data_IF_523539559579
#
_entry.id   IF_523539559579
#
_cell.length_a   1.000
_cell.length_b   1.000
_cell.length_c   1.000
_cell.angle_alpha   90.00
_cell.angle_beta   90.00
_cell.angle_gamma   90.00
#
_symmetry.space_group_name_H-M   'P 1'
#
loop_
_entity.id
_entity.type
_entity.pdbx_description
1 polymer ?
#
# COMPACT_ATOMS: atom_id res chain seq x y z
N UNK A 1 -5.28 -48.84 -25.38
CA UNK A 1 -5.85 -47.67 -25.65
C UNK A 1 -6.13 -47.06 -24.52
N UNK A 2 -5.56 -46.11 -23.32
CA UNK A 2 -5.81 -45.43 -22.40
C UNK A 2 -5.48 -44.22 -22.23
N UNK A 3 -5.98 -43.19 -22.81
CA UNK A 3 -5.40 -41.70 -22.89
C UNK A 3 -4.63 -41.26 -21.22
N UNK A 4 -3.95 -40.89 -20.91
CA UNK A 4 -3.95 -40.18 -20.24
C UNK A 4 -3.85 -38.48 -20.07
N UNK A 5 -5.23 -38.21 -19.11
CA UNK A 5 -5.42 -36.60 -18.96
C UNK A 5 -4.55 -36.04 -18.37
N UNK A 6 -3.42 -35.51 -19.01
CA UNK A 6 -2.51 -34.34 -18.81
C UNK A 6 -3.05 -33.22 -18.42
N UNK A 7 -3.20 -33.23 -16.88
CA UNK A 7 -4.20 -31.64 -16.21
C UNK A 7 -2.87 -30.85 -16.73
N UNK A 8 -2.78 -30.03 -17.97
CA UNK A 8 -2.16 -28.98 -18.02
C UNK A 8 -2.47 -28.28 -16.52
N UNK A 9 -1.77 -27.75 -15.63
CA UNK A 9 -1.73 -26.42 -15.03
C UNK A 9 -1.77 -25.67 -15.53
N UNK A 10 -2.32 -24.62 -16.39
CA UNK A 10 -2.05 -23.56 -16.39
C UNK A 10 -1.82 -22.65 -15.63
N UNK A 11 -0.44 -22.65 -15.54
CA UNK A 11 0.51 -21.53 -15.16
C UNK A 11 0.40 -20.10 -15.54
N UNK A 12 -0.65 -19.39 -14.11
CA UNK A 12 -1.17 -17.92 -14.54
C UNK A 12 0.42 -17.54 -15.51
N UNK A 13 -0.03 -16.64 -16.01
CA UNK A 13 1.34 -15.69 -16.03
C UNK A 13 1.87 -15.02 -15.21
N UNK A 14 2.84 -15.10 -14.63
CA UNK A 14 3.64 -14.40 -13.51
C UNK A 14 2.89 -13.13 -13.91
N UNK A 15 2.24 -12.77 -12.47
CA UNK A 15 2.01 -11.21 -12.15
C UNK A 15 2.93 -10.56 -12.81
N UNK A 16 3.01 -9.52 -12.96
CA UNK A 16 3.91 -8.69 -13.21
C UNK A 16 4.60 -7.99 -11.94
N UNK A 17 6.01 -8.22 -11.72
CA UNK A 17 6.59 -7.11 -10.48
C UNK A 17 6.02 -6.21 -10.52
N UNK A 18 5.26 -5.46 -9.54
CA UNK A 18 5.19 -4.08 -9.48
C UNK A 18 6.48 -3.40 -8.78
N UNK A 19 6.78 -2.29 -9.37
CA UNK A 19 8.47 -1.79 -9.84
C UNK A 19 8.24 -1.33 -8.06
N UNK A 20 9.47 -0.65 -7.55
CA UNK A 20 9.65 0.26 -5.86
C UNK A 20 8.81 0.92 -6.04
N UNK A 21 7.99 0.78 -4.76
CA UNK A 21 7.22 2.04 -3.98
C UNK A 21 5.78 2.63 -4.98
N UNK A 22 5.34 2.19 -4.44
CA UNK A 22 3.64 2.38 -4.07
C UNK A 22 3.12 3.03 -3.35
N UNK A 23 2.40 4.01 -3.69
CA UNK A 23 2.14 5.40 -2.44
C UNK A 23 0.68 4.78 -2.04
N UNK A 24 -0.03 5.31 -1.44
CA UNK A 24 -1.59 5.14 -0.86
C UNK A 24 -1.54 6.65 -0.81
N UNK A 25 -2.65 7.58 -1.73
CA UNK A 25 -3.05 8.98 -1.59
C UNK A 25 -4.44 9.04 -1.63
N UNK A 26 -4.35 8.68 -0.38
CA UNK A 26 -5.69 8.76 1.01
C UNK A 26 -6.69 9.78 0.31
N UNK A 27 -7.60 9.47 0.51
CA UNK A 27 -8.48 10.96 0.56
C UNK A 27 -8.35 11.57 -0.79
N UNK A 28 -7.45 11.28 -1.81
CA UNK A 28 -7.07 12.60 -2.78
C UNK A 28 -8.04 12.78 -3.95
N UNK A 29 -8.45 13.94 -4.55
CA UNK A 29 -8.62 14.37 -5.64
C UNK A 29 -7.79 13.64 -7.28
N UNK A 30 -9.12 13.08 -7.85
CA UNK A 30 -8.21 12.97 -8.86
C UNK A 30 -7.38 13.40 -10.14
N UNK A 31 -7.77 15.26 -10.20
CA UNK A 31 -6.94 16.20 -10.49
C UNK A 31 -5.37 16.60 -9.48
N UNK A 32 -6.07 16.49 -8.46
CA UNK A 32 -4.75 16.44 -7.54
C UNK A 32 -3.47 15.40 -7.64
N UNK A 33 -4.13 13.75 -7.64
CA UNK A 33 -3.36 12.73 -8.14
C UNK A 33 -2.70 13.00 -9.30
N UNK A 34 -3.52 13.30 -10.21
CA UNK A 34 -3.16 13.35 -12.13
C UNK A 34 -1.38 14.90 -11.97
N UNK A 35 -1.89 15.53 -11.13
CA UNK A 35 -0.63 16.76 -11.54
C UNK A 35 0.66 15.95 -10.05
N UNK A 36 0.14 15.51 -9.54
CA UNK A 36 1.28 14.46 -8.25
C UNK A 36 2.02 13.66 -9.05
N UNK A 37 1.30 12.95 -10.11
CA UNK A 37 1.93 12.47 -11.24
C UNK A 37 3.56 12.45 -12.08
N UNK A 38 2.90 13.95 -12.62
CA UNK A 38 3.69 14.84 -13.17
C UNK A 38 4.64 15.40 -12.52
N UNK A 39 4.68 16.25 -11.57
CA UNK A 39 5.09 17.08 -10.42
C UNK A 39 6.76 16.71 -9.73
N UNK A 40 5.79 15.47 -8.93
CA UNK A 40 6.48 14.67 -8.14
C UNK A 40 7.02 13.09 -8.10
N UNK A 41 5.90 12.70 -8.34
CA UNK A 41 5.58 10.53 -8.34
C UNK A 41 6.69 10.11 -9.34
N UNK A 42 6.50 10.36 -10.57
CA UNK A 42 7.32 10.07 -11.52
C UNK A 42 8.61 10.61 -11.89
N UNK A 43 9.05 11.81 -11.74
CA UNK A 43 10.77 12.47 -11.28
C UNK A 43 11.34 11.63 -10.14
N UNK A 44 10.29 11.35 -9.25
CA UNK A 44 11.27 10.59 -8.10
C UNK A 44 11.05 8.95 -8.37
N UNK A 45 11.00 8.72 -9.02
CA UNK A 45 10.64 7.21 -9.40
C UNK A 45 9.68 6.03 -8.59
N UNK A 46 8.61 6.82 -8.13
CA UNK A 46 7.35 5.85 -7.85
C UNK A 46 6.88 4.91 -8.73
N UNK A 47 6.83 4.02 -8.17
CA UNK A 47 6.11 2.73 -9.80
C UNK A 47 4.55 3.32 -9.86
N UNK A 48 4.16 3.27 -8.40
CA UNK A 48 2.40 3.43 -8.63
C UNK A 48 1.86 4.27 -7.67
N UNK A 49 0.33 4.26 -7.99
CA UNK A 49 -0.44 4.51 -6.57
C UNK A 49 -1.55 3.74 -6.35
N UNK A 50 -1.77 3.48 -4.98
CA UNK A 50 -3.43 3.24 -4.57
C UNK A 50 -4.06 3.83 -4.71
N UNK A 51 -5.28 4.22 -5.25
CA UNK A 51 -6.08 5.40 -4.95
C UNK A 51 -7.27 4.36 -3.89
N UNK A 52 -8.21 5.67 -3.83
CA UNK A 52 -9.19 5.83 -2.85
C UNK A 52 -10.38 4.57 -3.50
N UNK A 53 -11.26 4.28 -2.83
CA UNK A 53 -12.75 3.52 -3.65
C UNK A 53 -12.88 4.54 -4.32
N UNK A 54 -13.52 4.65 -5.76
CA UNK A 54 -13.84 5.30 -7.09
C UNK A 54 -15.12 4.95 -7.05
N UNK A 55 -15.94 3.50 -6.89
CA UNK A 55 -17.30 3.06 -6.96
C UNK A 55 -17.96 4.02 -6.31
N UNK A 56 -19.19 4.90 -6.33
CA UNK A 56 -20.58 5.36 -5.71
C UNK A 56 -20.51 4.48 -4.83
N UNK A 57 -20.50 5.51 -3.09
CA UNK A 57 -20.49 4.99 -1.90
C UNK A 57 -22.07 6.02 -0.97
N UNK A 58 -22.09 5.64 -0.32
CA UNK A 58 -23.34 6.18 0.75
C UNK A 58 -22.73 7.36 0.77
N UNK A 59 -23.52 8.02 1.34
CA UNK A 59 -23.20 9.67 1.80
C UNK A 59 -23.60 9.69 3.22
N UNK A 60 -22.59 9.39 4.11
CA UNK A 60 -22.79 9.33 5.71
C UNK A 60 -22.94 10.66 6.08
N UNK A 61 -23.20 11.11 7.18
CA UNK A 61 -23.46 12.09 8.09
C UNK A 61 -22.24 12.32 8.55
N UNK A 62 -21.63 13.92 8.53
CA UNK A 62 -20.09 14.07 9.06
C UNK A 62 -19.20 13.67 7.83
N UNK A 63 -19.39 12.93 6.82
CA UNK A 63 -18.58 12.63 5.67
C UNK A 63 -17.12 11.59 6.45
N UNK A 64 -17.87 10.90 7.14
CA UNK A 64 -16.15 9.96 7.20
C UNK A 64 -15.37 9.00 6.44
N UNK A 65 -14.37 9.32 6.71
CA UNK A 65 -13.65 8.60 5.76
C UNK A 65 -14.34 6.96 5.09
N UNK A 66 -14.30 6.05 5.94
CA UNK A 66 -15.06 4.78 6.11
C UNK A 66 -16.43 4.89 5.16
N UNK A 67 -16.84 6.23 5.11
CA UNK A 67 -18.18 6.17 3.87
C UNK A 67 -17.62 5.38 2.53
N UNK A 68 -16.50 5.50 1.96
CA UNK A 68 -15.81 4.88 0.73
C UNK A 68 -16.17 3.32 0.71
N UNK A 69 -16.22 2.69 1.54
CA UNK A 69 -16.25 1.35 2.28
C UNK A 69 -17.80 1.21 2.11
N UNK A 70 -18.82 1.53 2.14
CA UNK A 70 -20.28 0.96 1.89
C UNK A 70 -20.81 1.18 0.42
N UNK A 71 -20.48 0.81 -0.53
CA UNK A 71 -20.38 0.94 -1.91
C UNK A 71 -22.42 0.92 -2.06
N UNK A 72 -22.98 1.97 -3.02
CA UNK A 72 -24.21 2.16 -3.15
C UNK A 72 -24.48 1.82 -4.50
N UNK A 73 -23.43 1.84 -5.82
CA UNK A 73 -23.31 1.36 -6.98
C UNK A 73 -22.00 1.31 -7.60
N UNK A 74 -21.76 0.61 -8.77
CA UNK A 74 -20.60 0.23 -9.60
C UNK A 74 -20.08 1.90 -10.38
N UNK A 75 -21.19 3.04 -10.21
CA UNK A 75 -20.69 4.05 -11.30
C UNK A 75 -19.61 4.36 -10.70
N UNK A 76 -18.70 4.95 -11.26
CA UNK A 76 -17.54 5.76 -11.16
C UNK A 76 -17.55 7.51 -10.87
N UNK A 77 -17.99 7.46 -9.39
CA UNK A 77 -18.20 8.62 -9.20
C UNK A 77 -18.19 8.65 -7.79
N UNK A 78 -17.20 9.16 -7.15
CA UNK A 78 -16.88 9.27 -5.29
C UNK A 78 -16.60 10.99 -5.50
N UNK A 79 -16.19 11.35 -4.03
CA UNK A 79 -15.67 12.25 -3.25
C UNK A 79 -14.51 12.83 -4.25
N UNK A 80 -13.64 12.25 -4.78
CA UNK A 80 -12.42 12.41 -5.53
C UNK A 80 -12.73 13.28 -6.74
N UNK A 81 -13.86 12.76 -7.24
CA UNK A 81 -14.39 12.84 -9.14
C UNK A 81 -15.17 12.23 -9.72
N UNK A 82 -15.52 12.30 -10.70
CA UNK A 82 -16.06 11.79 -11.81
C UNK A 82 -15.54 10.41 -12.52
N UNK A 83 -15.80 9.78 -13.53
CA UNK A 83 -15.52 8.88 -14.75
C UNK A 83 -14.68 9.68 -15.51
N UNK A 84 -15.19 11.04 -15.80
CA UNK A 84 -13.97 11.57 -16.60
C UNK A 84 -12.61 12.06 -15.68
N UNK A 85 -12.82 12.70 -14.84
CA UNK A 85 -11.55 13.02 -14.08
C UNK A 85 -10.99 11.98 -13.74
N UNK A 86 -11.42 10.48 -13.06
CA UNK A 86 -10.72 9.02 -13.20
C UNK A 86 -9.68 9.04 -14.07
N UNK A 87 -10.07 8.65 -15.22
CA UNK A 87 -9.50 8.82 -16.73
C UNK A 87 -8.63 10.07 -16.95
N UNK A 88 -8.38 11.22 -16.98
CA UNK A 88 -7.65 12.34 -17.17
C UNK A 88 -6.57 11.39 -15.89
N UNK A 89 -7.00 11.24 -14.92
CA UNK A 89 -5.83 10.76 -14.17
C UNK A 89 -4.96 9.86 -14.29
N UNK A 90 -6.00 8.50 -14.62
CA UNK A 90 -5.44 7.34 -15.25
C UNK A 90 -4.33 7.95 -16.45
N UNK A 91 -4.68 8.64 -17.74
CA UNK A 91 -4.41 8.83 -18.87
C UNK A 91 -2.87 9.40 -18.20
N UNK A 92 -2.99 10.54 -17.66
CA UNK A 92 -1.58 11.76 -17.19
C UNK A 92 -0.33 10.50 -15.85
N UNK A 93 -1.44 9.91 -15.45
CA UNK A 93 -0.13 9.25 -14.32
C UNK A 93 0.75 8.05 -15.11
N UNK A 94 -0.58 7.70 -16.46
CA UNK A 94 0.15 6.59 -17.22
C UNK A 94 2.20 7.44 -18.02
N UNK A 95 1.44 8.74 -18.35
CA UNK A 95 2.34 9.31 -19.67
C UNK A 95 3.88 10.36 -18.27
N UNK A 96 3.36 9.68 -17.04
CA UNK A 96 4.71 10.13 -16.31
C UNK A 96 4.93 8.80 -15.81
N UNK A 97 4.58 7.66 -15.84
CA UNK A 97 5.46 6.33 -15.36
C UNK A 97 4.88 6.08 -14.67
N UNK A 98 3.29 6.41 -13.71
CA UNK A 98 2.77 6.15 -12.86
C UNK A 98 1.46 5.17 -12.91
N UNK A 99 1.73 4.11 -12.41
CA UNK A 99 0.76 3.00 -12.31
C UNK A 99 -0.61 3.46 -11.34
N UNK A 100 -1.44 3.31 -11.60
CA UNK A 100 -2.59 3.49 -10.98
C UNK A 100 -3.36 1.75 -10.41
N UNK A 101 -3.83 1.82 -8.99
CA UNK A 101 -4.31 0.68 -8.29
C UNK A 101 -5.73 1.32 -7.83
N UNK A 102 -6.23 0.71 -7.83
CA UNK A 102 -7.61 1.07 -7.71
C UNK A 102 -8.14 -0.13 -6.25
N UNK A 103 -8.59 0.56 -5.20
CA UNK A 103 -9.08 -0.03 -4.35
C UNK A 103 -10.74 -0.13 -4.50
N UNK A 104 -10.88 -1.42 -4.02
CA UNK A 104 -12.08 -2.28 -4.89
C UNK A 104 -12.56 -2.79 -3.65
N UNK A 105 -14.12 -2.48 -3.60
CA UNK A 105 -15.21 -2.56 -2.55
C UNK A 105 -15.52 -4.00 -3.15
N UNK A 106 -15.60 -4.90 -3.21
CA UNK A 106 -17.03 -6.12 -3.60
C UNK A 106 -16.95 -7.12 -2.95
N UNK A 107 -16.75 -7.05 -1.93
CA UNK A 107 -17.26 -7.99 -0.45
C UNK A 107 -18.37 -8.05 -0.12
N UNK A 108 -18.77 -6.59 -0.27
CA UNK A 108 -20.24 -6.07 0.15
C UNK A 108 -20.56 -4.79 -0.02
N UNK A 109 -22.11 -4.38 0.17
CA UNK A 109 -22.38 -3.71 -0.28
C UNK A 109 -22.49 -2.70 1.12
N UNK A 110 -23.66 -1.34 1.22
CA UNK A 110 -23.30 -0.46 2.17
C UNK A 110 -23.81 -1.17 3.14
N UNK A 111 -23.85 -1.09 4.60
CA UNK A 111 -24.81 -1.49 5.76
C UNK A 111 -26.29 -1.02 5.58
N UNK A 112 -27.18 -1.12 6.98
CA UNK A 112 -28.34 -0.72 6.44
C UNK A 112 -28.45 0.95 6.63
N UNK A 113 -28.61 2.14 5.75
CA UNK A 113 -28.34 3.24 5.99
C UNK A 113 -29.96 3.79 6.07
N UNK A 114 -30.03 5.26 7.39
CA UNK A 114 -31.26 6.06 7.24
C UNK A 114 -31.92 5.70 6.26
N UNK A 115 -33.27 6.03 6.23
CA UNK A 115 -34.03 6.10 5.26
C UNK A 115 -33.84 7.34 4.10
N UNK A 116 -33.66 7.10 2.93
CA UNK A 116 -33.40 8.84 2.12
C UNK A 116 -31.91 9.00 2.01
N UNK A 117 -30.96 8.22 2.75
CA UNK A 117 -29.57 8.28 2.33
C UNK A 117 -29.82 7.95 0.66
N UNK A 118 -28.49 9.36 0.38
CA UNK A 118 -27.91 8.47 -1.25
C UNK A 118 -27.01 8.29 -1.48
N UNK A 119 -26.83 8.12 -2.36
CA UNK A 119 -24.94 7.38 -3.17
C UNK A 119 -24.53 8.85 -3.65
N UNK A 120 -22.76 8.95 -3.43
CA UNK A 120 -21.91 9.81 -3.96
C UNK A 120 -22.88 10.54 -5.60
N UNK A 121 -23.13 9.77 -6.28
CA UNK A 121 -23.67 9.38 -7.87
C UNK A 121 -25.12 9.34 -7.66
N UNK A 122 -25.67 10.23 -6.53
CA UNK A 122 -27.22 10.55 -6.52
C UNK A 122 -28.28 9.09 -6.75
N UNK A 123 -27.61 7.73 -6.72
CA UNK A 123 -28.19 6.43 -6.44
C UNK A 123 -28.98 6.76 -5.21
N UNK A 124 -30.07 5.67 -4.96
CA UNK A 124 -31.05 5.20 -4.39
C UNK A 124 -31.17 4.13 -4.02
N UNK A 125 -30.91 3.27 -2.84
CA UNK A 125 -31.03 2.70 -2.30
C UNK A 125 -32.08 2.06 -1.17
N UNK A 126 -32.65 0.81 -1.12
CA UNK A 126 -33.45 0.14 0.17
C UNK A 126 -32.44 -0.41 0.69
N UNK A 127 -31.72 -0.11 1.82
CA UNK A 127 -30.32 -1.11 1.73
C UNK A 127 -31.44 -1.55 3.44
N UNK A 128 -32.49 -1.73 4.30
CA UNK A 128 -33.05 -2.31 5.27
C UNK A 128 -33.03 -3.50 4.60
N UNK A 129 -34.01 -3.42 3.10
CA UNK A 129 -34.21 -4.75 1.86
C UNK A 129 -33.55 -5.66 1.00
N UNK A 130 -31.57 -4.80 1.15
CA UNK A 130 -30.85 -5.21 0.65
C UNK A 130 -31.06 -5.16 -0.66
N UNK A 131 -31.70 -3.86 -1.48
CA UNK A 131 -32.07 -3.44 -2.10
C UNK A 131 -31.16 -2.14 -3.36
N UNK A 132 -30.07 -2.67 -4.29
CA UNK A 132 -29.50 -1.64 -5.04
C UNK A 132 -29.61 -1.67 -6.22
N UNK A 133 -30.96 -0.51 -6.74
CA UNK A 133 -31.15 -0.68 -8.18
C UNK A 133 -30.26 -0.30 -9.28
N UNK A 134 -29.12 0.62 -9.06
CA UNK A 134 -28.39 0.92 -9.77
C UNK A 134 -27.54 0.13 -10.20
N UNK A 135 -27.40 -0.74 -9.71
CA UNK A 135 -26.51 -2.18 -10.23
C UNK A 135 -27.54 -3.64 -10.36
N UNK A 136 -28.65 -3.46 -10.48
CA UNK A 136 -29.33 -4.36 -10.21
C UNK A 136 -29.45 -5.23 -9.12
N UNK A 137 -29.11 -5.03 -7.95
CA UNK A 137 -28.89 -6.09 -7.14
C UNK A 137 -30.05 -6.37 -5.71
N UNK A 138 -30.68 -7.27 -5.52
CA UNK A 138 -31.67 -7.55 -4.86
C UNK A 138 -31.68 -8.58 -3.58
N UNK A 139 -31.89 -8.58 -2.35
CA UNK A 139 -31.65 -9.56 -1.22
C UNK A 139 -30.94 -10.80 -2.07
N UNK A 140 -31.62 -11.37 -2.93
CA UNK A 140 -30.98 -12.90 -3.59
C UNK A 140 -30.02 -12.92 -4.08
N UNK A 141 -29.07 -11.88 -3.72
CA UNK A 141 -27.76 -11.49 -4.51
C UNK A 141 -26.90 -11.46 -3.15
N UNK A 142 -27.54 -11.41 -2.07
CA UNK A 142 -26.46 -11.40 -0.86
C UNK A 142 -26.68 -12.95 0.15
N UNK A 143 -26.10 -13.33 0.54
CA UNK A 143 -26.05 -13.94 1.41
C UNK A 143 -27.03 -13.93 2.84
N UNK A 144 -26.91 -14.99 3.41
CA UNK A 144 -28.24 -15.12 4.46
C UNK A 144 -27.59 -13.65 5.81
N UNK A 145 -28.66 -12.77 6.35
CA UNK A 145 -27.97 -12.24 7.16
C UNK A 145 -27.42 -13.01 8.11
N UNK A 146 -26.18 -13.01 8.76
CA UNK A 146 -25.52 -13.49 10.10
C UNK A 146 -24.35 -12.41 9.96
N UNK A 147 -23.96 -12.03 11.60
CA UNK A 147 -22.37 -11.48 11.75
C UNK A 147 -21.34 -12.12 11.74
N UNK A 148 -20.61 -11.92 10.74
CA UNK A 148 -19.11 -12.31 11.24
C UNK A 148 -18.89 -12.13 12.88
N UNK A 149 -18.55 -13.17 13.35
CA UNK A 149 -18.44 -13.26 14.91
C UNK A 149 -17.62 -14.33 15.63
N UNK A 150 -16.53 -15.42 15.18
CA UNK A 150 -16.02 -16.22 15.04
C UNK A 150 -14.97 -16.93 13.62
N UNK A 151 -13.77 -16.16 14.25
CA UNK A 151 -12.50 -16.26 13.01
C UNK A 151 -12.24 -17.58 13.17
N UNK A 152 -12.62 -18.45 13.79
CA UNK A 152 -11.98 -20.15 13.77
C UNK A 152 -13.06 -20.72 12.95
N UNK A 153 -14.10 -20.54 12.26
CA UNK A 153 -15.19 -20.73 11.11
C UNK A 153 -14.82 -19.98 10.12
N UNK A 154 -14.06 -20.22 9.01
CA UNK A 154 -14.25 -19.79 7.88
C UNK A 154 -15.14 -19.52 7.01
N UNK A 155 -16.49 -20.12 7.27
CA UNK A 155 -17.80 -19.99 6.95
C UNK A 155 -18.43 -19.31 7.34
N UNK A 156 -18.23 -19.04 8.97
CA UNK A 156 -19.03 -17.22 9.49
C UNK A 156 -17.97 -16.09 8.53
N UNK A 157 -16.85 -16.04 8.58
CA UNK A 157 -15.70 -15.10 8.15
C UNK A 157 -16.05 -15.00 6.85
N UNK A 158 -16.59 -15.88 5.92
CA UNK A 158 -16.43 -15.70 4.13
C UNK A 158 -18.42 -15.46 3.97
N UNK A 159 -19.19 -15.82 5.04
CA UNK A 159 -20.52 -15.46 4.69
C UNK A 159 -21.52 -14.97 5.00
N UNK A 160 -20.65 -14.11 6.61
CA UNK A 160 -21.50 -13.33 7.58
C UNK A 160 -21.10 -11.72 6.76
N UNK A 161 -22.34 -10.49 7.21
CA UNK A 161 -21.89 -9.75 7.26
C UNK A 161 -20.48 -9.06 8.55
N UNK A 162 -19.74 -8.67 7.60
CA UNK A 162 -18.84 -7.69 8.23
C UNK A 162 -19.33 -6.65 9.20
N UNK A 163 -19.28 -6.54 10.26
CA UNK A 163 -19.74 -5.09 10.83
C UNK A 163 -21.47 -4.63 10.33
N UNK A 164 -21.96 -5.15 10.18
CA UNK A 164 -23.25 -5.20 9.42
C UNK A 164 -23.30 -4.74 7.64
N UNK A 165 -22.24 -5.02 7.17
CA UNK A 165 -22.26 -4.73 5.78
C UNK A 165 -23.15 -6.00 5.02
N UNK A 166 -24.09 -5.74 4.32
CA UNK A 166 -24.30 -6.09 3.54
C UNK A 166 -23.71 -7.65 2.52
N UNK A 167 -23.48 -9.03 2.93
CA UNK A 167 -22.22 -9.98 2.45
C UNK A 167 -22.69 -10.07 0.70
N UNK A 168 -22.56 -10.38 -0.41
CA UNK A 168 -22.06 -10.26 -1.31
C UNK A 168 -22.22 -11.84 -1.41
N UNK A 169 -23.14 -12.81 -2.33
CA UNK A 169 -22.76 -13.85 -2.79
C UNK A 169 -22.25 -13.75 -3.98
N UNK A 170 -20.75 -14.16 -4.09
CA UNK A 170 -19.85 -13.89 -4.87
C UNK A 170 -19.64 -15.96 -5.80
N UNK A 171 -20.74 -16.39 -5.20
CA UNK A 171 -20.62 -17.63 -5.79
C UNK A 171 -21.79 -17.80 -6.41
N UNK A 172 -22.64 -16.87 -7.01
CA UNK A 172 -23.45 -16.39 -8.26
C UNK A 172 -23.06 -15.78 -9.37
N UNK A 173 -23.27 -16.73 -10.14
CA UNK A 173 -22.47 -16.24 -11.68
C UNK A 173 -23.10 -14.58 -11.80
N UNK A 174 -24.14 -14.12 -11.54
CA UNK A 174 -25.18 -13.09 -11.78
C UNK A 174 -23.92 -11.70 -11.17
N UNK A 175 -23.54 -11.84 -9.52
CA UNK A 175 -22.56 -11.45 -8.61
C UNK A 175 -21.37 -11.26 -9.40
N UNK A 176 -20.75 -12.43 -10.09
CA UNK A 176 -19.34 -12.48 -10.36
C UNK A 176 -19.45 -11.69 -11.74
N UNK A 177 -20.29 -11.62 -12.43
CA UNK A 177 -20.70 -10.96 -13.79
C UNK A 177 -20.46 -9.29 -13.73
N UNK A 178 -21.01 -9.07 -12.94
CA UNK A 178 -21.54 -7.87 -12.24
C UNK A 178 -20.39 -7.02 -11.82
N UNK A 179 -19.78 -8.06 -11.09
CA UNK A 179 -18.33 -7.31 -10.37
C UNK A 179 -17.26 -7.16 -11.78
N UNK A 180 -17.05 -8.36 -12.51
CA UNK A 180 -16.15 -8.68 -13.38
C UNK A 180 -16.33 -7.43 -14.69
N UNK A 181 -17.79 -7.11 -14.99
CA UNK A 181 -17.77 -5.74 -15.85
C UNK A 181 -17.27 -4.71 -15.06
N UNK A 182 -17.89 -4.27 -13.94
CA UNK A 182 -16.77 -3.23 -12.79
C UNK A 182 -15.78 -3.14 -13.04
N UNK A 183 -14.53 -4.24 -12.83
CA UNK A 183 -13.47 -4.27 -12.79
C UNK A 183 -12.65 -4.22 -14.00
N UNK A 184 -13.56 -4.46 -14.94
CA UNK A 184 -13.08 -4.44 -16.73
C UNK A 184 -13.14 -3.50 -16.95
N UNK A 185 -14.35 -2.59 -16.63
CA UNK A 185 -14.66 -0.82 -16.89
C UNK A 185 -13.26 -0.10 -16.50
N UNK A 186 -12.90 -0.47 -15.15
CA UNK A 186 -12.14 0.62 -14.35
C UNK A 186 -10.63 0.41 -15.21
N UNK A 187 -10.13 -1.28 -16.08
CA UNK A 187 -8.96 -1.40 -16.60
C UNK A 187 -9.34 -0.56 -18.01
N UNK A 188 -10.31 -0.60 -18.31
CA UNK A 188 -10.66 0.35 -20.11
C UNK A 188 -10.15 1.49 -19.96
N UNK A 189 -10.55 2.21 -18.45
CA UNK A 189 -10.40 3.67 -17.71
C UNK A 189 -8.94 4.01 -17.51
N UNK A 190 -8.25 2.78 -17.57
CA UNK A 190 -6.62 2.79 -17.39
C UNK A 190 -6.01 2.56 -16.02
N UNK A 191 -6.81 1.72 -15.54
CA UNK A 191 -6.55 0.99 -14.22
C UNK A 191 -5.27 -0.23 -14.29
N UNK A 192 -4.00 -0.25 -13.57
CA UNK A 192 -3.50 -0.86 -13.87
C UNK A 192 -3.68 -2.36 -12.49
N UNK A 193 -4.16 -2.42 -11.70
CA UNK A 193 -4.16 -3.27 -10.77
C UNK A 193 -5.38 -2.93 -10.03
N UNK A 194 -5.16 -3.18 -8.96
CA UNK A 194 -6.56 -3.46 -7.59
C UNK A 194 -6.00 -3.73 -6.26
N UNK A 195 -6.20 -3.04 -4.93
CA UNK A 195 -6.41 -3.60 -4.11
C UNK A 195 -7.61 -4.46 -4.00
N UNK A 196 -7.66 -5.33 -3.46
CA UNK A 196 -9.11 -6.22 -3.07
C UNK A 196 -9.53 -5.96 -1.86
N UNK A 197 -10.16 -5.12 -1.20
CA UNK A 197 -10.81 -5.05 0.12
C UNK A 197 -11.56 -6.26 0.63
N UNK A 198 -11.13 -6.42 1.88
CA UNK A 198 -11.67 -7.54 2.61
C UNK A 198 -11.35 -8.93 2.25
N UNK A 199 -10.10 -9.00 1.53
CA UNK A 199 -10.62 -10.39 0.22
C UNK A 199 -10.55 -11.72 1.61
N UNK A 200 -10.09 -11.44 2.77
CA UNK A 200 -10.15 -12.56 3.84
C UNK A 200 -11.70 -12.81 4.11
N UNK A 201 -12.74 -11.80 3.73
CA UNK A 201 -14.05 -12.38 3.67
C UNK A 201 -14.82 -12.83 2.32
N UNK A 202 -13.99 -13.13 1.22
CA UNK A 202 -14.47 -13.61 -0.05
C UNK A 202 -13.52 -15.53 -0.23
N UNK A 203 -14.59 -15.93 -0.53
CA UNK A 203 -13.93 -17.72 -1.23
C UNK A 203 -12.84 -17.55 -2.27
N UNK A 204 -11.58 -17.45 -1.98
CA UNK A 204 -10.84 -17.82 -3.33
C UNK A 204 -11.14 -18.30 -4.23
N UNK A 205 -11.88 -19.42 -4.32
CA UNK A 205 -12.38 -19.83 -5.66
C UNK A 205 -13.36 -19.18 -6.25
N UNK A 206 -14.07 -17.95 -5.59
CA UNK A 206 -14.62 -17.07 -6.34
C UNK A 206 -14.00 -15.93 -6.84
N UNK A 207 -13.05 -15.75 -5.92
CA UNK A 207 -11.92 -14.65 -6.51
C UNK A 207 -11.46 -15.10 -7.70
N UNK A 208 -10.98 -16.29 -7.48
CA UNK A 208 -10.26 -17.16 -8.93
C UNK A 208 -11.08 -16.68 -10.16
N UNK A 209 -12.21 -17.21 -9.98
CA UNK A 209 -13.09 -16.81 -11.15
C UNK A 209 -13.02 -15.25 -12.00
N UNK A 210 -13.41 -14.31 -10.96
CA UNK A 210 -13.54 -13.27 -11.04
C UNK A 210 -12.23 -13.33 -11.92
N UNK A 211 -10.92 -13.08 -11.09
CA UNK A 211 -9.27 -12.74 -11.71
C UNK A 211 -9.60 -13.26 -13.14
N UNK A 212 -9.70 -14.49 -13.12
CA UNK A 212 -9.19 -15.34 -14.54
C UNK A 212 -10.15 -14.06 -15.55
N UNK A 213 -11.36 -13.61 -15.53
CA UNK A 213 -12.21 -12.88 -15.88
C UNK A 213 -12.17 -11.91 -16.31
N UNK A 214 -10.81 -11.10 -16.12
CA UNK A 214 -10.10 -9.37 -16.27
C UNK A 214 -9.39 -9.55 -17.65
N UNK A 215 -9.48 -8.47 -17.72
CA UNK A 215 -8.84 -7.83 -19.44
C UNK A 215 -7.45 -7.89 -18.79
N UNK A 216 -6.64 -7.92 -19.85
CA UNK A 216 -5.51 -7.13 -19.78
C UNK A 216 -5.49 -5.79 -19.81
N UNK A 217 -4.52 -4.91 -19.09
CA UNK A 217 -4.49 -3.73 -18.66
C UNK A 217 -3.99 -2.90 -20.28
N UNK A 218 -4.45 -1.61 -20.01
CA UNK A 218 -3.67 -0.52 -21.08
C UNK A 218 -2.20 -0.65 -21.47
N UNK A 219 -1.44 -1.28 -20.82
CA UNK A 219 0.12 -1.85 -20.37
C UNK A 219 0.21 -3.04 -21.62
N UNK A 220 -0.60 -3.80 -21.93
CA UNK A 220 -1.06 -5.19 -22.15
C UNK A 220 -0.45 -6.45 -21.09
N UNK A 221 -0.83 -6.52 -20.08
CA UNK A 221 -0.53 -7.09 -19.28
C UNK A 221 -1.46 -7.64 -18.02
N UNK A 222 -1.60 -8.40 -17.45
CA UNK A 222 -2.45 -9.27 -16.70
C UNK A 222 -2.69 -7.35 -15.01
N UNK A 223 -3.64 -7.43 -14.66
CA UNK A 223 -3.73 -6.25 -13.58
C UNK A 223 -2.86 -6.54 -12.55
N UNK A 224 -1.88 -6.19 -11.59
CA UNK A 224 -1.91 -6.10 -10.64
C UNK A 224 -2.72 -6.44 -9.71
N UNK A 225 -2.73 -7.62 -9.09
CA UNK A 225 -4.07 -7.80 -7.69
C UNK A 225 -3.06 -7.43 -6.29
N UNK A 226 -3.33 -7.39 -5.36
CA UNK A 226 -3.12 -7.30 -4.12
C UNK A 226 -4.58 -7.63 -2.96
N UNK A 227 -4.23 -8.57 -2.19
CA UNK A 227 -5.67 -8.66 -1.54
C UNK A 227 -4.92 -8.51 0.15
N UNK A 228 -6.46 -7.58 0.46
CA UNK A 228 -6.24 -7.02 1.86
C UNK A 228 -6.71 -8.86 2.80
N UNK A 229 -5.51 -9.58 3.51
CA UNK A 229 -5.61 -10.26 4.31
C UNK A 229 -5.16 -10.08 5.54
N UNK A 230 -5.85 -9.77 6.64
CA UNK A 230 -5.56 -9.17 8.27
C UNK A 230 -4.61 -10.78 8.74
N UNK A 231 -3.79 -11.16 8.37
CA UNK A 231 -3.45 -12.62 9.15
C UNK A 231 -2.35 -12.58 10.11
N UNK A 232 -2.58 -12.68 11.42
CA UNK A 232 -1.68 -12.16 12.63
C UNK A 232 -1.06 -13.87 13.04
N UNK A 233 -1.78 -15.17 12.30
CA UNK A 233 -2.10 -16.27 12.89
C UNK A 233 -3.09 -16.68 13.65
N UNK A 234 -3.45 -17.94 13.67
CA UNK A 234 -4.06 -18.49 15.20
C UNK A 234 -5.95 -18.22 14.42
N UNK A 235 -6.36 -18.09 13.34
CA UNK A 235 -7.41 -17.96 12.46
C UNK A 235 -7.89 -19.10 11.62
N UNK A 236 -8.75 -19.39 11.40
CA UNK A 236 -9.51 -20.40 10.41
C UNK A 236 -9.14 -19.94 9.09
N UNK A 237 -9.07 -18.83 8.65
CA UNK A 237 -8.42 -18.51 7.17
C UNK A 237 -7.47 -18.06 6.95
N UNK A 238 -6.43 -18.08 6.14
CA UNK A 238 -4.79 -18.09 6.11
C UNK A 238 -4.56 -17.69 4.48
N UNK A 239 -3.50 -16.62 4.56
CA UNK A 239 -2.89 -15.96 3.74
C UNK A 239 -2.84 -17.03 2.66
N UNK A 240 -2.08 -18.19 3.02
CA UNK A 240 -1.91 -19.12 1.87
C UNK A 240 -2.61 -19.58 0.90
N UNK A 241 -3.82 -19.28 1.07
CA UNK A 241 -5.25 -19.54 0.73
C UNK A 241 -5.30 -18.66 -0.70
N UNK A 242 -4.94 -17.42 -1.15
CA UNK A 242 -5.02 -15.87 -1.58
C UNK A 242 -3.85 -15.58 -2.52
N UNK A 243 -2.21 -16.64 -2.04
CA UNK A 243 -1.27 -15.80 -2.82
C UNK A 243 -0.87 -16.39 -4.17
N UNK A 244 -1.83 -17.93 -4.79
CA UNK A 244 -1.63 -18.56 -6.16
C UNK A 244 -2.60 -17.42 -6.36
N UNK A 245 -3.60 -16.31 -6.66
CA UNK A 245 -4.32 -15.53 -6.77
C UNK A 245 -3.46 -14.40 -6.96
N UNK A 246 -2.67 -13.59 -6.48
CA UNK A 246 -1.76 -12.32 -6.74
C UNK A 246 -1.07 -12.18 -5.01
N UNK A 247 -0.67 -10.59 -4.98
CA UNK A 247 -0.08 -10.37 -3.71
C UNK A 247 -1.19 -10.45 -2.84
N UNK A 248 -0.53 -10.52 -1.19
CA UNK A 248 -1.89 -10.28 -0.37
C UNK A 248 -0.52 -9.50 0.76
N UNK A 249 -1.65 -8.92 1.74
CA UNK A 249 -0.86 -7.83 2.42
C UNK A 249 -0.43 -8.50 3.63
N UNK A 250 0.96 -8.18 3.65
CA UNK A 250 1.29 -8.66 4.98
C UNK A 250 1.65 -7.87 6.10
N UNK A 251 0.49 -7.99 6.80
CA UNK A 251 0.37 -7.50 7.89
C UNK A 251 1.21 -7.18 9.20
N UNK A 252 1.93 -8.41 9.49
CA UNK A 252 3.17 -8.80 10.42
C UNK A 252 4.22 -7.88 10.10
N UNK A 253 4.60 -7.47 8.89
CA UNK A 253 5.47 -6.48 8.69
C UNK A 253 5.89 -5.52 9.30
N UNK A 254 4.26 -4.30 8.97
CA UNK A 254 3.64 -3.50 9.70
C UNK A 254 4.33 -3.57 11.86
N UNK A 255 3.22 -4.42 11.97
CA UNK A 255 3.66 -5.01 13.47
C UNK A 255 5.03 -4.78 13.87
N UNK A 256 5.39 -5.86 13.37
CA UNK A 256 7.39 -6.12 14.16
C UNK A 256 8.22 -5.02 13.87
N UNK A 257 7.84 -4.17 12.51
CA UNK A 257 8.91 -3.20 12.07
C UNK A 257 8.72 -2.24 13.49
N UNK A 258 7.49 -2.00 13.73
CA UNK A 258 7.03 -0.53 14.58
C UNK A 258 7.82 -1.51 16.08
N UNK A 259 7.63 -2.82 16.25
CA UNK A 259 8.02 -3.25 17.45
C UNK A 259 9.85 -2.91 17.53
N UNK A 260 10.28 -3.50 17.00
CA UNK A 260 11.97 -3.07 16.16
C UNK A 260 12.30 -1.39 16.22
N UNK A 261 11.56 -0.48 15.23
CA UNK A 261 11.79 1.06 15.58
C UNK A 261 11.43 1.50 17.18
N UNK A 262 10.53 1.00 17.82
CA UNK A 262 10.47 1.19 19.12
C UNK A 262 11.03 0.77 20.37
N UNK A 263 11.56 0.19 19.55
CA UNK A 263 13.06 -0.13 21.01
C UNK A 263 12.59 -1.71 21.70
N UNK A 264 11.07 -1.73 21.20
CA UNK A 264 10.63 -3.29 21.87
C UNK A 264 11.42 -4.84 21.16
N UNK A 265 11.78 -4.58 20.40
CA UNK A 265 12.86 -5.38 19.88
C UNK A 265 13.97 -5.00 19.26
N UNK A 266 15.20 -5.76 19.58
CA UNK A 266 16.96 -5.59 19.03
C UNK A 266 16.43 -5.76 17.71
N UNK A 267 16.87 -4.60 16.94
CA UNK A 267 17.07 -4.45 15.33
C UNK A 267 18.34 -5.28 15.19
N UNK A 268 18.92 -6.05 15.72
CA UNK A 268 19.63 -6.74 15.26
C UNK A 268 19.38 -8.27 14.65
N UNK A 269 17.93 -8.62 14.98
CA UNK A 269 17.31 -9.88 14.65
C UNK A 269 16.89 -9.60 13.44
N UNK A 270 16.95 -8.28 13.29
CA UNK A 270 17.00 -8.29 11.51
C UNK A 270 17.43 -8.99 10.37
N UNK A 271 18.39 -9.81 10.88
CA UNK A 271 19.33 -10.30 9.82
C UNK A 271 19.05 -11.25 9.06
N UNK A 272 17.40 -11.73 9.67
CA UNK A 272 17.27 -12.57 8.78
C UNK A 272 15.24 -12.14 8.41
N UNK A 273 15.21 -10.68 8.47
CA UNK A 273 14.21 -10.21 8.14
C UNK A 273 12.97 -10.72 7.17
N UNK A 274 11.97 -11.02 7.16
CA UNK A 274 11.26 -11.76 5.86
C UNK A 274 10.53 -13.22 6.00
N UNK A 275 10.51 -14.05 5.89
CA UNK A 275 10.47 -14.82 5.62
C UNK A 275 11.12 -15.73 7.14
N UNK A 276 12.38 -16.04 7.42
CA UNK A 276 12.78 -16.00 8.61
C UNK A 276 12.06 -15.37 10.18
N UNK A 277 11.08 -14.86 9.83
CA UNK A 277 10.37 -14.05 10.91
C UNK A 277 8.56 -14.69 10.90
N UNK A 278 8.37 -15.88 9.89
CA UNK A 278 7.30 -16.69 9.65
C UNK A 278 6.36 -15.48 8.42
N UNK A 279 6.89 -14.94 8.27
CA UNK A 279 5.98 -14.27 6.79
C UNK A 279 6.06 -14.52 5.71
N UNK A 280 5.01 -14.25 4.53
CA UNK A 280 4.92 -14.85 3.35
C UNK A 280 6.20 -15.05 2.44
N UNK A 281 6.49 -15.69 1.31
CA UNK A 281 7.08 -15.38 0.66
C UNK A 281 7.50 -14.13 -0.37
N UNK A 282 8.49 -13.57 -0.16
CA UNK A 282 8.67 -12.15 -0.94
C UNK A 282 8.20 -11.94 -2.02
N UNK A 283 7.77 -12.67 -2.78
CA UNK A 283 7.42 -12.79 -3.97
C UNK A 283 5.54 -12.64 -3.91
N UNK A 284 5.31 -13.00 -2.62
CA UNK A 284 3.83 -13.08 -2.46
C UNK A 284 3.12 -11.94 -1.77
N UNK A 285 4.26 -11.34 -0.85
CA UNK A 285 3.93 -9.91 0.12
C UNK A 285 3.90 -8.47 -0.57
N UNK A 286 2.70 -7.85 -0.01
CA UNK A 286 2.92 -6.43 -0.47
C UNK A 286 2.68 -6.00 1.12
N UNK A 287 3.74 -5.30 1.20
CA UNK A 287 4.31 -4.67 2.85
C UNK A 287 4.29 -3.47 2.77
N UNK A 288 3.69 -2.83 4.45
CA UNK A 288 4.00 -1.64 4.37
C UNK A 288 3.81 -1.33 5.94
N UNK A 289 4.30 -0.27 6.78
CA UNK A 289 4.12 -0.32 8.12
C UNK A 289 2.99 -0.08 8.30
N UNK A 290 2.25 1.08 8.18
CA UNK A 290 0.59 1.52 7.98
C UNK A 290 0.21 1.47 7.40
N UNK A 291 -1.52 1.06 7.24
CA UNK A 291 -2.16 1.57 5.86
C UNK A 291 -3.07 2.43 6.98
N UNK A 292 -4.48 2.88 6.10
CA UNK A 292 -4.89 3.29 6.42
C UNK A 292 -6.30 3.20 7.78
N UNK A 293 -6.49 2.23 7.87
CA UNK A 293 -7.27 1.27 9.26
C UNK A 293 -6.58 1.39 10.23
N UNK A 294 -5.09 0.73 10.42
CA UNK A 294 -4.34 0.15 11.08
C UNK A 294 -3.33 1.81 11.77
N UNK A 295 -3.38 2.78 10.93
CA UNK A 295 -2.97 4.35 11.54
C UNK A 295 -3.78 5.00 12.39
N UNK A 296 -5.45 4.26 12.44
CA UNK A 296 -6.21 4.52 13.64
C UNK A 296 -6.58 3.70 14.44
N UNK A 297 -5.86 2.65 14.64
CA UNK A 297 -6.48 1.02 15.43
C UNK A 297 -5.92 1.24 16.74
N UNK A 298 -5.31 0.42 17.47
CA UNK A 298 -5.39 0.36 18.76
C UNK A 298 -3.57 0.83 18.83
N UNK A 299 -2.71 1.68 18.07
CA UNK A 299 -1.35 2.45 17.98
C UNK A 299 -0.21 0.98 18.36
N UNK A 300 -0.84 0.12 17.64
CA UNK A 300 0.09 -1.12 17.64
C UNK A 300 1.36 -0.54 16.63
N UNK A 301 1.08 -0.07 15.50
CA UNK A 301 1.40 0.20 14.22
C UNK A 301 2.19 1.67 14.43
N UNK A 302 3.70 2.09 13.75
CA UNK A 302 3.92 3.17 13.54
C UNK A 302 3.43 3.95 12.78
N UNK A 303 3.18 5.63 12.90
CA UNK A 303 2.33 6.30 11.77
C UNK A 303 2.85 7.73 12.03
N UNK A 304 2.76 8.49 11.09
CA UNK A 304 3.35 9.90 10.94
C UNK A 304 3.03 10.64 12.20
N UNK A 305 2.45 10.02 13.11
CA UNK A 305 2.79 10.90 14.66
C UNK A 305 3.64 10.53 15.34
N UNK A 306 4.27 9.62 15.08
CA UNK A 306 5.66 9.23 15.40
C UNK A 306 6.70 9.38 14.43
N UNK A 307 7.62 10.52 13.15
CA UNK A 307 7.94 10.69 12.52
C UNK A 307 9.13 10.28 12.56
N UNK A 308 10.16 10.60 13.42
CA UNK A 308 11.48 9.32 13.61
C UNK A 308 11.57 8.04 13.25
N UNK A 309 10.63 7.87 14.35
CA UNK A 309 11.10 5.55 14.21
C UNK A 309 10.15 5.43 13.21
N UNK A 310 9.07 6.22 12.56
CA UNK A 310 8.69 6.18 11.79
C UNK A 310 9.55 5.97 10.08
N UNK A 311 9.85 7.07 10.15
CA UNK A 311 10.68 7.38 8.63
C UNK A 311 12.07 6.49 8.63
N UNK A 312 12.49 5.86 9.89
CA UNK A 312 13.32 4.54 10.33
C UNK A 312 12.77 3.28 10.02
N UNK A 313 11.49 3.01 10.09
CA UNK A 313 10.83 1.56 9.29
C UNK A 313 10.64 1.36 8.08
N UNK A 314 10.12 2.80 7.18
CA UNK A 314 9.90 2.63 5.75
C UNK A 314 10.97 2.89 5.41
N UNK A 315 11.87 3.58 5.88
CA UNK A 315 13.86 3.43 5.22
C UNK A 315 14.36 1.79 5.45
N UNK A 316 13.86 1.32 6.57
CA UNK A 316 14.32 -0.20 6.41
C UNK A 316 13.54 -1.50 5.34
N UNK A 317 12.27 -1.21 5.61
CA UNK A 317 11.06 -1.59 4.78
C UNK A 317 11.58 -1.72 2.94
N UNK A 318 12.10 -0.34 2.89
CA UNK A 318 12.46 0.16 1.10
C UNK A 318 13.69 -0.55 1.15
N UNK A 319 15.19 -0.33 2.18
CA UNK A 319 15.91 -0.34 1.60
C UNK A 319 16.46 -2.05 2.09
N UNK A 320 15.36 -3.20 2.65
CA UNK A 320 15.64 -4.40 3.03
C UNK A 320 15.72 -5.31 1.69
N UNK A 321 14.47 -5.02 0.93
CA UNK A 321 14.20 -6.07 -0.18
C UNK A 321 13.44 -6.95 0.25
N UNK A 322 12.56 -6.97 1.26
CA UNK A 322 11.63 -8.38 1.08
C UNK A 322 10.28 -7.29 0.79
N UNK A 323 9.97 -8.17 0.18
CA UNK A 323 7.86 -8.00 -0.27
C UNK A 323 7.87 -6.29 -1.05
N UNK A 324 6.94 -6.07 -2.18
CA UNK A 324 6.83 -5.16 -2.62
C UNK A 324 6.35 -3.88 -1.78
N UNK A 325 6.92 -3.22 -2.04
CA UNK A 325 6.61 -1.87 -0.96
C UNK A 325 5.66 -0.45 -1.20
N UNK A 326 4.71 -0.73 -0.06
CA UNK A 326 3.44 0.44 0.02
C UNK A 326 4.07 1.57 1.05
N UNK A 327 3.44 2.57 0.90
CA UNK A 327 4.24 3.78 1.98
C UNK A 327 2.95 4.64 1.49
N UNK A 328 2.31 4.75 2.82
CA UNK A 328 1.01 5.55 3.25
C UNK A 328 1.18 7.07 3.16
N UNK A 329 0.49 8.00 2.43
CA UNK A 329 -0.10 9.48 2.82
C UNK A 329 -1.24 9.54 2.91
N UNK A 330 -1.14 9.74 4.05
CA UNK A 330 -2.33 10.30 5.10
C UNK A 330 -2.73 11.85 4.76
N UNK A 331 -4.35 12.11 5.44
CA UNK A 331 -4.38 13.41 6.27
C UNK A 331 -3.98 13.47 7.43
N UNK A 332 -4.30 14.62 8.06
CA UNK A 332 -3.92 14.78 9.79
C UNK A 332 -5.42 14.82 10.36
N UNK A 333 -5.42 14.00 11.35
CA UNK A 333 -6.30 13.05 12.21
C UNK A 333 -6.45 12.71 13.69
N UNK A 334 -7.38 13.36 14.07
CA UNK A 334 -7.14 13.47 15.67
C UNK A 334 -8.40 12.32 16.13
N UNK A 335 -9.40 12.33 15.83
CA UNK A 335 -10.26 10.67 15.64
C UNK A 335 -10.51 9.25 14.53
N UNK A 336 -10.83 8.35 15.20
CA UNK A 336 -11.03 7.64 14.42
C UNK A 336 -11.27 7.42 13.31
N UNK A 337 -12.96 8.26 13.16
CA UNK A 337 -14.18 8.41 12.20
C UNK A 337 -13.75 9.58 11.74
N UNK A 338 -13.02 10.57 11.77
CA UNK A 338 -12.94 11.69 11.06
C UNK A 338 -12.28 11.60 9.54
N UNK A 339 -12.87 11.96 8.93
CA UNK A 339 -13.01 12.54 7.48
C UNK A 339 -12.19 13.14 6.89
N UNK A 340 -11.08 12.96 5.70
CA UNK A 340 -10.28 14.18 5.16
C UNK A 340 -10.63 15.51 4.97
N UNK A 341 -9.86 16.40 5.19
CA UNK A 341 -10.23 18.06 4.73
C UNK A 341 -10.72 18.07 3.61
N UNK A 342 -12.30 18.89 4.10
CA UNK A 342 -13.25 18.88 3.06
C UNK A 342 -13.91 20.52 3.50
N UNK A 343 -14.33 21.12 2.18
CA UNK A 343 -15.31 22.30 1.74
C UNK A 343 -16.43 22.28 2.84
N UNK A 344 -16.76 23.07 3.18
CA UNK A 344 -18.55 23.28 3.76
C UNK A 344 -19.66 22.61 3.18
N UNK A 345 -19.25 21.92 1.91
CA UNK A 345 -20.04 21.48 1.45
C UNK A 345 -20.00 19.70 1.06
N UNK A 346 -18.81 19.53 2.22
CA UNK A 346 -18.10 18.33 2.40
C UNK A 346 -17.44 18.00 1.33
N UNK A 347 -17.16 18.32 -0.07
CA UNK A 347 -16.34 18.29 -0.94
C UNK A 347 -14.82 18.37 -1.10
N UNK A 348 -14.30 17.42 -0.98
CA UNK A 348 -12.57 17.69 -0.49
C UNK A 348 -11.89 18.86 -1.08
N UNK A 349 -11.01 19.33 -0.42
CA UNK A 349 -10.51 20.33 0.12
C UNK A 349 -9.42 19.73 -1.29
N UNK A 350 -9.10 20.52 -2.38
CA UNK A 350 -7.38 19.92 -2.95
C UNK A 350 -6.17 20.16 -1.79
N UNK A 351 -5.01 19.60 -2.92
CA UNK A 351 -4.09 19.47 -1.71
C UNK A 351 -3.20 20.65 -2.01
N UNK A 352 -2.74 21.34 -0.90
CA UNK A 352 -1.95 22.70 -1.07
C UNK A 352 -0.44 22.19 -0.74
N UNK A 353 0.66 23.25 -1.16
CA UNK A 353 1.98 23.03 -1.13
C UNK A 353 2.74 24.14 -0.03
N UNK A 354 3.59 23.79 0.14
CA UNK A 354 4.58 24.68 1.22
C UNK A 354 5.50 25.43 0.13
N UNK A 355 6.27 26.49 0.19
CA UNK A 355 7.48 26.63 -0.68
C UNK A 355 8.39 25.81 -0.55
N UNK A 356 8.47 25.20 0.69
CA UNK A 356 9.58 23.88 0.91
C UNK A 356 9.02 22.75 -0.45
N UNK A 357 7.56 22.52 -0.59
CA UNK A 357 7.46 21.44 -1.22
C UNK A 357 6.93 20.55 -0.60
N UNK A 358 6.63 20.40 1.09
CA UNK A 358 5.52 19.61 1.76
C UNK A 358 4.15 20.17 1.37
N UNK A 359 3.43 19.17 2.21
CA UNK A 359 1.79 19.74 1.90
C UNK A 359 1.44 20.72 3.36
N UNK A 360 0.40 21.46 3.00
CA UNK A 360 0.27 22.12 3.92
C UNK A 360 -1.15 21.96 4.92
N UNK A 361 -2.23 21.34 4.46
CA UNK A 361 -3.48 20.37 4.81
C UNK A 361 -3.50 19.09 4.91
N UNK A 362 -2.27 18.33 4.34
CA UNK A 362 -2.00 16.88 4.84
C UNK A 362 -0.96 16.61 5.18
N UNK A 363 -0.26 15.14 5.39
CA UNK A 363 0.97 14.91 6.04
C UNK A 363 1.94 14.73 4.88
N UNK A 364 1.32 13.68 3.56
CA UNK A 364 2.08 13.64 3.04
C UNK A 364 3.54 12.77 2.95
N UNK A 365 3.87 11.75 3.75
CA UNK A 365 4.62 11.28 4.07
C UNK A 365 5.36 10.84 2.93
N UNK A 366 4.94 10.99 1.84
CA UNK A 366 5.82 10.14 0.26
C UNK A 366 6.49 11.26 0.00
N UNK A 367 6.41 12.45 -0.08
CA UNK A 367 6.96 13.83 0.53
C UNK A 367 8.13 14.27 1.24
N UNK A 368 8.11 13.58 2.24
CA UNK A 368 8.83 13.65 3.24
C UNK A 368 10.57 13.05 2.28
N UNK A 369 11.84 14.03 2.63
CA UNK A 369 13.07 13.99 1.92
C UNK A 369 13.01 12.34 2.44
N UNK A 370 13.62 11.97 3.52
CA UNK A 370 13.77 10.82 3.91
C UNK A 370 13.28 9.19 3.34
N UNK A 371 11.52 9.58 3.20
CA UNK A 371 10.68 8.64 2.19
C UNK A 371 11.37 8.65 0.74
N UNK A 372 11.10 9.52 0.17
CA UNK A 372 11.49 9.93 -1.04
C UNK A 372 12.66 9.98 -1.69
N UNK A 373 13.63 9.70 -1.05
CA UNK A 373 15.25 9.48 -0.75
C UNK A 373 15.36 8.04 -1.15
N UNK A 374 14.26 7.76 0.22
CA UNK A 374 14.41 5.78 0.06
C UNK A 374 13.59 5.18 -0.89
N UNK A 375 12.48 5.90 -1.67
CA UNK A 375 12.87 5.51 -3.12
C UNK A 375 13.76 5.59 -4.26
N UNK A 376 14.13 6.57 -4.54
CA UNK A 376 15.68 6.22 -4.85
C UNK A 376 16.31 5.52 -4.81
N UNK A 377 16.59 5.30 -3.14
CA UNK A 377 17.78 4.49 -3.00
C UNK A 377 17.22 2.69 -3.57
N UNK A 378 15.86 2.62 -3.20
CA UNK A 378 15.51 1.12 -3.36
C UNK A 378 15.04 1.00 -4.92
N UNK A 379 14.90 1.94 -5.65
CA UNK A 379 15.19 1.62 -7.19
C UNK A 379 16.59 1.34 -7.74
N UNK A 380 17.78 2.55 -7.23
CA UNK A 380 19.04 2.06 -7.26
C UNK A 380 19.57 0.85 -7.09
N UNK A 381 18.94 0.15 -5.87
CA UNK A 381 19.36 -1.27 -5.42
C UNK A 381 18.64 -1.98 -6.33
N UNK A 382 17.75 -2.13 -7.22
CA UNK A 382 16.91 -3.23 -7.63
C UNK A 382 17.79 -4.83 -8.00
N UNK A 383 17.84 -5.56 -8.13
CA UNK A 383 17.92 -7.04 -8.48
C UNK A 383 19.21 -7.17 -7.83
N UNK A 384 19.67 -6.32 -6.30
CA UNK A 384 20.46 -7.20 -5.64
C UNK A 384 20.13 -7.71 -4.40
N UNK A 385 20.88 -8.43 -3.60
CA UNK A 385 20.46 -8.73 -2.35
C UNK A 385 20.98 -8.65 -1.42
N UNK A 386 20.70 -8.15 0.30
CA UNK A 386 21.23 -8.22 1.22
C UNK A 386 22.34 -8.59 1.59
N UNK A 387 23.68 -8.26 1.90
CA UNK A 387 24.91 -8.90 2.64
C UNK A 387 25.54 -7.67 3.77
N UNK A 388 26.25 -8.19 3.84
CA UNK A 388 27.71 -7.38 4.94
C UNK A 388 27.01 -6.97 6.27
N UNK A 389 26.27 -8.01 6.65
CA UNK A 389 24.61 -7.28 7.85
C UNK A 389 25.87 -7.09 9.36
N UNK A 390 25.62 -6.46 9.81
CA UNK A 390 26.97 -5.73 11.19
C UNK A 390 25.77 -5.38 11.60
N UNK A 391 26.04 -6.05 13.46
CA UNK A 391 25.18 -4.95 14.51
C UNK A 391 26.48 -4.93 15.60
N UNK A 392 26.03 -4.01 16.35
CA UNK A 392 26.32 -3.66 17.76
C UNK A 392 26.32 -4.61 18.63
N UNK A 393 25.53 -5.69 18.58
CA UNK A 393 25.06 -6.80 19.37
C UNK A 393 23.36 -5.80 19.62
N UNK A 394 22.83 -5.19 19.23
CA UNK A 394 22.14 -4.61 19.94
C UNK A 394 20.66 -3.54 18.98
N UNK A 395 20.72 -2.24 19.11
CA UNK A 395 20.10 -1.38 18.23
C UNK A 395 20.94 -0.70 17.36
N UNK A 396 22.40 -1.19 17.05
CA UNK A 396 22.82 -0.42 15.85
C UNK A 396 23.15 -1.41 14.97
N UNK A 397 22.55 -1.27 13.57
CA UNK A 397 23.00 -2.09 12.19
C UNK A 397 23.38 -1.51 11.10
N UNK A 398 24.13 -2.15 9.96
CA UNK A 398 24.64 -1.86 8.97
C UNK A 398 24.31 -2.55 7.82
N UNK A 399 24.20 -2.55 6.94
CA UNK A 399 24.08 -3.41 5.70
C UNK A 399 24.05 -3.31 4.38
N UNK A 400 24.90 -3.85 3.36
CA UNK A 400 24.67 -3.26 1.82
C UNK A 400 23.31 -4.07 1.38
N UNK A 401 23.44 -3.45 -0.16
CA UNK A 401 22.27 -3.93 -1.15
C UNK A 401 23.34 -4.48 -1.83
N UNK A 402 23.95 -5.17 -2.20
CA UNK A 402 24.86 -5.65 -3.62
C UNK A 402 25.79 -4.52 -3.17
N UNK A 403 26.54 -3.96 -4.32
CA UNK A 403 27.54 -3.27 -4.60
C UNK A 403 27.28 -1.74 -5.33
N UNK A 404 25.27 -1.92 -4.83
CA UNK A 404 24.99 -0.87 -5.20
C UNK A 404 24.12 0.02 -4.36
N UNK A 405 24.27 0.18 -2.95
CA UNK A 405 23.55 1.01 -2.09
C UNK A 405 24.32 0.45 -0.56
N UNK A 406 24.31 1.14 0.73
CA UNK A 406 23.87 0.74 2.21
C UNK A 406 23.21 1.75 2.59
N UNK A 407 23.28 1.14 3.65
CA UNK A 407 22.28 1.90 4.99
C UNK A 407 22.96 1.67 6.19
N UNK A 408 22.90 2.13 7.30
CA UNK A 408 23.09 2.37 8.69
C UNK A 408 21.95 2.60 9.08
N UNK A 409 21.52 2.24 11.07
CA UNK A 409 20.69 2.82 11.68
C UNK A 409 20.77 2.61 12.89
N UNK A 410 20.16 3.32 13.85
CA UNK A 410 20.95 3.65 14.79
C UNK A 410 19.33 4.02 15.80
N UNK A 411 18.90 2.78 16.66
CA UNK A 411 17.79 3.33 17.41
C UNK A 411 18.35 3.71 18.98
N UNK A 412 19.68 3.35 19.61
CA UNK A 412 20.27 3.73 20.71
C UNK A 412 19.89 5.18 21.17
N UNK A 413 20.00 5.18 21.99
CA UNK A 413 19.97 6.99 22.84
C UNK A 413 21.34 7.53 22.76
N UNK A 414 22.96 6.86 22.33
CA UNK A 414 24.35 7.23 22.35
C UNK A 414 24.34 7.21 20.73
N UNK A 415 25.01 8.19 19.79
CA UNK A 415 25.50 7.86 18.55
C UNK A 415 26.35 6.69 18.45
N UNK A 416 26.32 6.46 17.08
CA UNK A 416 27.11 5.31 16.48
C UNK A 416 27.87 6.19 15.70
N UNK A 417 29.28 5.29 15.75
CA UNK A 417 30.29 6.21 15.10
C UNK A 417 31.18 4.63 14.51
N UNK A 418 31.41 4.30 13.38
CA UNK A 418 31.76 2.80 13.32
C UNK A 418 32.54 3.22 11.77
N UNK A 419 33.23 2.28 11.55
CA UNK A 419 34.30 1.93 10.62
C UNK A 419 33.40 0.70 10.04
N UNK A 420 32.83 0.85 8.64
CA UNK A 420 31.78 -0.37 7.76
C UNK A 420 32.07 -0.44 6.73
N UNK A 421 32.65 -1.83 6.19
CA UNK A 421 32.61 -2.00 4.86
C UNK A 421 31.18 -1.64 4.01
N UNK A 422 31.38 -0.71 3.02
CA UNK A 422 30.07 -0.16 2.47
C UNK A 422 29.45 -0.42 1.54
N UNK A 423 30.82 -1.43 0.85
CA UNK A 423 30.32 -2.58 -0.45
C UNK A 423 30.39 -1.29 -2.09
N UNK A 424 30.39 -0.24 -1.76
CA UNK A 424 30.51 0.50 -2.61
C UNK A 424 31.66 0.91 -3.18
N UNK A 425 31.83 1.27 -4.91
CA UNK A 425 33.20 2.11 -5.10
C UNK A 425 33.51 3.19 -4.21
N UNK A 426 34.61 3.76 -4.30
CA UNK A 426 35.19 4.55 -3.81
C UNK A 426 34.91 5.86 -4.25
N UNK A 427 34.75 6.97 -3.05
CA UNK A 427 34.13 8.29 -3.66
C UNK A 427 33.23 8.61 -2.78
N UNK A 428 32.43 9.72 -2.77
CA UNK A 428 31.85 10.91 -1.80
C UNK A 428 30.10 10.64 -2.47
N UNK A 429 29.95 10.38 -1.25
CA UNK A 429 27.91 10.14 -1.40
C UNK A 429 27.09 11.28 -0.43
N UNK A 430 26.05 11.31 -1.28
CA UNK A 430 25.22 11.91 -0.49
C UNK A 430 24.30 11.43 0.39
N UNK A 431 23.96 11.88 1.74
CA UNK A 431 23.18 10.69 2.25
C UNK A 431 21.83 11.18 1.93
N UNK A 432 20.56 10.37 1.52
CA UNK A 432 19.49 10.28 0.89
C UNK A 432 18.04 10.46 1.74
N UNK A 433 18.78 9.68 3.52
CA UNK A 433 18.07 10.35 4.09
C UNK A 433 18.04 12.24 5.13
N UNK A 434 19.09 12.68 4.66
CA UNK A 434 19.22 14.02 5.76
C UNK A 434 19.23 15.09 4.27
N UNK A 435 18.99 14.55 2.91
CA UNK A 435 18.89 15.76 1.93
C UNK A 435 19.13 14.79 0.21
N UNK A 436 19.57 15.71 -0.73
CA UNK A 436 19.62 15.04 -2.13
C UNK A 436 20.85 15.54 -3.02
N UNK A 437 20.90 14.94 -3.66
CA UNK A 437 22.27 15.33 -4.44
C UNK A 437 21.66 16.24 -5.63
N UNK A 438 22.65 17.27 -5.52
CA UNK A 438 22.19 18.92 -6.85
C UNK A 438 23.32 19.13 -7.73
N UNK A 439 23.45 17.96 -8.45
CA UNK A 439 24.72 18.40 -9.30
C UNK A 439 25.90 17.57 -8.43
N UNK A 440 26.94 18.20 -8.66
CA UNK A 440 28.17 18.07 -8.35
C UNK A 440 27.65 18.08 -6.33
N UNK A 441 26.87 18.28 -5.92
CA UNK A 441 27.10 19.22 -4.21
C UNK A 441 25.89 17.77 -3.49
N UNK A 442 26.00 18.05 -2.23
CA UNK A 442 24.88 17.33 -1.85
C UNK A 442 24.14 18.59 -0.79
N UNK A 443 23.24 18.71 -0.67
CA UNK A 443 22.46 19.36 0.58
C UNK A 443 21.96 18.83 1.74
N UNK A 444 22.53 17.74 1.91
CA UNK A 444 22.60 17.39 3.20
C UNK A 444 23.97 16.27 3.88
N UNK A 445 23.75 15.23 4.24
CA UNK A 445 25.26 14.78 4.92
C UNK A 445 26.12 14.08 3.45
N UNK A 446 27.18 14.07 3.72
CA UNK A 446 28.06 13.52 3.05
C UNK A 446 28.89 11.74 3.70
N UNK A 447 29.06 11.06 2.76
CA UNK A 447 30.25 10.00 3.44
C UNK A 447 30.93 9.74 2.57
N UNK A 448 32.32 9.51 3.10
CA UNK A 448 32.85 9.18 1.52
C UNK A 448 33.63 7.84 1.89
N UNK A 449 33.66 6.89 1.03
CA UNK A 449 33.92 6.05 0.93
C UNK A 449 35.50 5.43 0.33
N UNK A 450 36.37 4.91 1.22
CA UNK A 450 37.51 4.43 0.62
C UNK A 450 38.28 3.97 -0.12
N UNK A 451 39.21 3.90 -0.91
CA UNK A 451 39.77 2.32 -1.91
C UNK A 451 39.11 1.37 -1.80
N UNK A 452 38.98 0.96 -0.09
CA UNK A 452 39.12 -0.42 0.02
C UNK A 452 37.20 -1.00 0.28
N UNK A 453 36.40 0.12 -0.22
CA UNK A 453 35.12 0.29 0.02
C UNK A 453 34.77 0.67 1.72
N UNK A 454 35.83 0.87 2.46
CA UNK A 454 35.79 1.58 3.63
C UNK A 454 34.73 3.05 4.08
N UNK A 455 33.48 3.23 4.94
CA UNK A 455 34.01 4.41 4.99
C UNK A 455 33.45 4.69 6.68
N UNK A 456 33.74 5.57 7.33
CA UNK A 456 33.27 6.10 8.89
C UNK A 456 31.78 6.49 8.82
N UNK A 457 31.30 5.74 9.22
CA UNK A 457 29.53 6.17 9.41
C UNK A 457 29.51 6.31 11.08
N UNK A 458 28.09 7.54 10.88
CA UNK A 458 28.14 8.37 11.84
C UNK A 458 26.48 8.48 11.99
N UNK A 459 26.26 7.91 13.17
CA UNK A 459 24.04 8.00 13.06
C UNK A 459 24.28 8.56 14.08
N UNK A 460 23.65 9.55 14.46
CA UNK A 460 23.25 10.15 15.51
C UNK A 460 21.90 9.83 16.64
N UNK A 461 22.43 9.58 17.83
CA UNK A 461 20.95 9.01 18.39
C UNK A 461 20.19 10.08 18.43
N UNK A 462 20.21 11.25 18.79
CA UNK A 462 18.98 12.70 18.63
C UNK A 462 18.56 12.77 17.23
N UNK A 463 19.12 12.43 16.06
CA UNK A 463 18.66 13.03 14.69
C UNK A 463 17.76 11.86 13.77
N UNK A 464 17.86 12.18 12.61
CA UNK A 464 17.15 11.24 11.75
C UNK A 464 16.53 9.48 11.85
N UNK A 465 18.34 9.42 12.80
CA UNK A 465 18.51 7.72 13.43
C UNK A 465 18.68 6.71 12.33
N UNK A 466 18.60 7.07 11.34
CA UNK A 466 19.57 6.47 9.94
C UNK A 466 20.33 6.77 8.63
N UNK A 467 21.07 6.39 8.01
CA UNK A 467 21.72 7.13 7.21
C UNK A 467 21.40 6.08 5.66
N UNK A 468 21.63 6.63 4.47
CA UNK A 468 21.40 5.82 3.55
C UNK A 468 22.37 6.63 2.30
N UNK A 469 22.89 5.31 1.26
CA UNK A 469 23.61 6.22 0.27
C UNK A 469 23.83 4.84 -0.76
N UNK A 470 23.85 5.39 -1.91
CA UNK A 470 23.36 4.64 -3.26
C UNK A 470 24.46 4.88 -4.29
N UNK A 471 24.50 4.40 -5.27
CA UNK A 471 25.39 4.70 -6.57
C UNK A 471 25.05 5.71 -7.06
N UNK A 472 23.76 6.22 -7.35
CA UNK A 472 23.21 7.15 -8.33
C UNK A 472 23.30 8.39 -7.28
N UNK A 473 23.40 8.54 -5.79
CA UNK A 473 23.98 9.56 -5.02
C UNK A 473 25.38 10.14 -5.10
N UNK A 474 26.15 8.92 -5.44
CA UNK A 474 27.82 9.78 -5.65
C UNK A 474 27.85 10.79 -6.22
N UNK A 475 28.84 12.04 -5.53
CA UNK A 475 29.49 12.94 -6.21
C UNK A 475 30.49 12.67 -7.73
#
# INVERSE_FOLDING_TARGET
MGVAALFLALLAPRAIVAGVGIVHLFEWRFDDIAKECENFLGPKGFDGIQVSPVAECAVINGRPWWERYQPFSYKVISRSGDENGFKDMCDRCRKAGVKIYVDTVFNHMSATQPGGTIGTGGSSADTGSKYYPAVSYSNENFHSTCSVNNYNDASNVRNCELVGLHDLDQSQEYVRGKIVDHLNHLIDLGAEGFRVDAAKHMWPSDLQVIYSRLKNTQSGSRPFIYQEDIDYGGEAVHHEEYMPLGHVTEFKNGRELSRCFRGQNPIKWLVNYGTGWGMMPSDSALVFIDNHDTQRSDGSVLNYKTPRNYKMAVAFMLGWGYGTPKVMSSYYFDSSDQGPPANGDGSLQNVNFNSDGSCSNRVCEHRWTAISGMIGFANAVQGTSTSNFWSNGNNQITFCRGNKGFLAFNVENYDMNVSSQTCLPAGTYCDVASGVKNGNSCTGKTVTVNNDGTAQISVTGGGEGFLAIHVNSKL
#
